data_IF_016550082030
#
_entry.id   IF_016550082030
#
_cell.length_a   1.000
_cell.length_b   1.000
_cell.length_c   1.000
_cell.angle_alpha   90.00
_cell.angle_beta   90.00
_cell.angle_gamma   90.00
#
_symmetry.space_group_name_H-M   'P 1'
#
loop_
_entity.id
_entity.type
_entity.pdbx_description
1 polymer ?
#
# COMPACT_ATOMS: atom_id res chain seq x y z
N UNK A 1 7.91 14.84 -12.34
CA UNK A 1 7.19 13.27 -12.56
C UNK A 1 6.29 12.85 -11.57
N UNK A 2 4.92 12.46 -12.19
CA UNK A 2 4.07 12.37 -10.94
C UNK A 2 3.63 11.14 -10.69
N UNK A 3 3.74 11.30 -9.35
CA UNK A 3 3.35 10.43 -7.93
C UNK A 3 2.11 10.50 -7.97
N UNK A 4 1.47 8.94 -7.62
CA UNK A 4 0.31 8.84 -7.42
C UNK A 4 -0.01 7.27 -6.22
N UNK A 5 0.27 7.52 -5.33
CA UNK A 5 -0.30 6.46 -3.96
C UNK A 5 -1.70 6.23 -3.73
N UNK A 6 -1.91 4.72 -3.92
CA UNK A 6 -3.04 4.78 -4.12
C UNK A 6 -3.58 3.66 -2.84
N UNK A 7 -5.01 3.96 -2.35
CA UNK A 7 -5.15 2.76 -1.32
C UNK A 7 -6.60 2.18 -2.16
N UNK A 8 -6.91 1.38 -1.48
CA UNK A 8 -8.26 0.35 -2.06
C UNK A 8 -9.70 1.14 -2.43
N UNK A 9 -9.98 1.97 -0.73
CA UNK A 9 -10.71 3.24 -0.49
C UNK A 9 -10.16 4.38 -1.40
N UNK A 10 -9.33 5.00 -1.73
CA UNK A 10 -8.75 6.19 -1.50
C UNK A 10 -7.82 6.25 -2.61
N UNK A 11 -7.70 7.91 -3.40
CA UNK A 11 -6.42 8.35 -3.62
C UNK A 11 -5.36 9.34 -2.36
N UNK A 12 -4.49 8.24 -2.02
CA UNK A 12 -3.46 8.79 -0.82
C UNK A 12 -3.00 10.05 -0.67
N UNK A 13 -2.27 9.86 -2.07
CA UNK A 13 -1.09 11.19 -2.57
C UNK A 13 -1.21 11.33 -4.07
N UNK A 14 -1.58 12.51 -4.98
CA UNK A 14 -0.57 12.70 -6.00
C UNK A 14 0.08 14.33 -5.70
N UNK A 15 1.22 13.81 -5.78
CA UNK A 15 2.35 15.16 -6.42
C UNK A 15 3.31 14.72 -7.69
N UNK A 16 3.99 15.70 -7.66
CA UNK A 16 4.80 16.21 -8.73
C UNK A 16 6.15 15.69 -7.68
N UNK A 17 7.31 14.75 -8.14
CA UNK A 17 8.28 14.49 -7.51
C UNK A 17 9.34 14.63 -8.58
N UNK A 18 10.83 14.52 -7.96
CA UNK A 18 11.93 14.56 -8.91
C UNK A 18 13.28 13.60 -8.60
N UNK A 19 12.64 12.92 -7.51
CA UNK A 19 12.94 11.44 -6.97
C UNK A 19 12.26 10.78 -5.55
N UNK A 20 12.09 9.40 -6.16
CA UNK A 20 11.51 8.50 -5.27
C UNK A 20 12.50 7.57 -5.06
N UNK A 21 12.50 6.31 -3.51
CA UNK A 21 13.33 5.86 -3.49
C UNK A 21 12.96 4.98 -2.47
N UNK A 22 12.60 3.66 -2.74
CA UNK A 22 11.90 2.17 -2.41
C UNK A 22 12.58 1.28 -2.46
N UNK A 23 11.71 -0.09 -1.47
CA UNK A 23 12.26 -0.93 -1.02
C UNK A 23 11.53 -1.94 -1.93
N UNK A 24 11.96 -3.21 -2.37
CA UNK A 24 11.58 -4.49 -3.08
C UNK A 24 11.62 -5.54 -2.97
N UNK A 25 11.49 -6.50 -2.64
CA UNK A 25 11.98 -7.85 -2.52
C UNK A 25 14.05 -7.73 -2.99
N UNK A 26 13.96 -7.28 -4.10
CA UNK A 26 15.02 -7.70 -4.45
C UNK A 26 15.79 -6.59 -4.23
N UNK A 27 15.59 -5.73 -3.43
CA UNK A 27 16.15 -4.59 -2.32
C UNK A 27 15.86 -3.30 -2.41
N UNK A 28 16.87 -2.11 -2.46
CA UNK A 28 16.60 -0.90 -2.47
C UNK A 28 16.61 -0.09 -3.81
N UNK A 29 15.63 0.88 -4.36
CA UNK A 29 16.05 1.18 -5.81
C UNK A 29 15.79 2.69 -5.66
N UNK A 30 15.57 3.33 -6.64
CA UNK A 30 16.14 5.19 -6.52
C UNK A 30 15.18 4.99 -8.33
N UNK A 31 14.33 5.70 -8.50
CA UNK A 31 13.75 6.56 -9.64
C UNK A 31 13.84 8.01 -9.60
N UNK A 32 14.98 8.26 -10.74
CA UNK A 32 14.87 9.63 -11.05
C UNK A 32 14.13 9.80 -12.37
N UNK A 33 13.81 11.36 -12.86
CA UNK A 33 13.03 11.70 -13.95
C UNK A 33 14.02 10.87 -15.00
N UNK A 34 12.90 10.81 -15.99
CA UNK A 34 13.83 9.51 -17.18
C UNK A 34 14.25 8.75 -17.21
N UNK A 35 13.95 7.76 -15.74
CA UNK A 35 14.22 6.46 -15.62
C UNK A 35 13.22 5.62 -16.82
N UNK A 36 13.59 4.22 -17.41
CA UNK A 36 13.42 3.43 -18.12
C UNK A 36 12.29 3.18 -17.04
N UNK A 37 10.93 2.65 -18.26
CA UNK A 37 9.45 2.44 -17.37
C UNK A 37 9.77 0.92 -16.82
N UNK A 38 9.59 0.56 -15.81
CA UNK A 38 9.82 -0.43 -14.54
C UNK A 38 8.61 -0.57 -13.80
N UNK A 39 8.95 -2.41 -13.08
CA UNK A 39 7.50 -2.55 -12.11
C UNK A 39 8.24 -3.32 -10.94
N UNK A 40 7.74 -3.15 -10.09
CA UNK A 40 8.24 -4.06 -8.79
C UNK A 40 7.52 -4.20 -7.62
N UNK A 41 7.46 -5.09 -6.74
CA UNK A 41 6.57 -5.82 -5.87
C UNK A 41 7.12 -4.94 -4.61
N UNK A 42 6.65 -4.24 -4.13
CA UNK A 42 7.29 -3.43 -2.59
C UNK A 42 6.67 -4.09 -1.76
N UNK A 43 7.52 -4.35 -0.53
CA UNK A 43 7.87 -4.85 0.47
C UNK A 43 7.29 -4.01 1.77
N UNK A 44 6.59 -4.34 3.13
CA UNK A 44 6.51 -2.97 3.55
C UNK A 44 7.77 -2.22 4.45
N UNK A 45 7.95 -1.48 4.33
CA UNK A 45 8.71 -0.27 4.51
C UNK A 45 9.09 1.16 4.29
N UNK A 46 9.78 1.94 4.42
CA UNK A 46 9.76 3.82 3.86
C UNK A 46 9.91 3.89 2.80
N UNK A 47 8.63 4.60 2.23
CA UNK A 47 8.79 5.13 0.68
C UNK A 47 9.37 6.63 1.18
N UNK A 48 10.29 7.06 0.48
CA UNK A 48 10.50 8.36 0.59
C UNK A 48 10.79 9.19 -1.25
N UNK A 49 10.05 10.55 -0.98
CA UNK A 49 9.78 11.27 -2.77
C UNK A 49 10.62 12.67 -2.26
N UNK A 50 11.13 12.92 -2.83
CA UNK A 50 11.87 14.37 -3.02
C UNK A 50 10.34 15.14 -4.22
N UNK A 51 10.35 16.56 -3.69
CA UNK A 51 9.67 17.35 -4.36
C UNK A 51 10.20 18.25 -5.31
N UNK A 52 9.66 19.65 -5.89
CA UNK A 52 10.78 20.27 -6.76
C UNK A 52 11.10 21.70 -5.73
N UNK A 53 10.12 21.66 -4.80
CA UNK A 53 10.64 22.58 -3.51
C UNK A 53 11.86 21.84 -2.84
N UNK A 54 12.51 21.04 -3.15
CA UNK A 54 13.94 20.55 -2.69
C UNK A 54 13.38 19.93 -0.71
N UNK A 55 12.27 19.70 -0.57
CA UNK A 55 11.43 18.79 0.59
C UNK A 55 11.76 17.39 0.45
N UNK A 56 12.28 16.55 1.14
CA UNK A 56 12.45 15.07 1.06
C UNK A 56 11.00 15.36 2.50
N UNK A 57 10.22 14.15 1.47
CA UNK A 57 8.79 13.48 2.60
C UNK A 57 9.13 11.71 2.75
N UNK A 58 8.84 11.51 3.79
CA UNK A 58 8.74 10.12 3.97
C UNK A 58 7.27 9.60 4.42
N UNK A 59 7.25 8.33 3.77
CA UNK A 59 5.84 7.28 4.42
C UNK A 59 6.50 5.60 4.65
N UNK A 60 5.32 5.39 5.42
CA UNK A 60 5.36 4.10 5.89
C UNK A 60 4.37 3.59 4.69
N UNK A 61 5.10 2.19 3.55
CA UNK A 61 3.90 1.78 2.98
C UNK A 61 4.06 0.12 3.17
N UNK A 62 2.79 -0.49 2.82
CA UNK A 62 2.53 -2.05 3.25
C UNK A 62 2.77 -2.28 2.06
N UNK A 63 3.26 -4.09 1.48
CA UNK A 63 3.09 -4.44 0.48
C UNK A 63 2.44 -4.19 -0.63
N UNK A 64 3.03 -3.70 -1.75
CA UNK A 64 1.77 -3.61 -3.00
C UNK A 64 2.97 -3.35 -3.85
N UNK A 65 2.25 -2.68 -5.09
CA UNK A 65 2.90 -2.80 -6.23
C UNK A 65 2.96 -1.45 -7.37
N UNK A 66 4.43 -1.14 -7.38
CA UNK A 66 4.34 0.25 -8.02
C UNK A 66 4.71 0.17 -9.65
N UNK A 67 4.70 0.85 -10.65
CA UNK A 67 4.40 0.63 -11.73
C UNK A 67 4.77 2.21 -12.28
N UNK A 68 5.82 2.24 -12.95
CA UNK A 68 6.90 3.49 -13.43
C UNK A 68 6.69 3.05 -14.81
N UNK A 69 5.54 4.52 -15.71
CA UNK A 69 5.49 4.68 -17.27
C UNK A 69 5.53 6.01 -17.76
N UNK A 70 6.78 6.25 -18.47
CA UNK A 70 6.78 7.50 -18.76
C UNK A 70 7.27 8.94 -17.89
N UNK A 71 5.97 9.65 -17.75
CA UNK A 71 6.41 10.43 -16.67
C UNK A 71 5.67 10.16 -15.46
N UNK A 72 4.73 8.76 -15.59
CA UNK A 72 3.88 8.61 -14.51
C UNK A 72 4.37 7.59 -13.51
N UNK A 73 4.15 7.80 -11.79
CA UNK A 73 4.34 6.59 -11.00
C UNK A 73 3.54 6.34 -10.17
N UNK A 74 2.90 5.17 -10.40
CA UNK A 74 1.84 4.85 -9.47
C UNK A 74 2.26 3.30 -8.59
N UNK A 75 1.72 3.61 -7.22
CA UNK A 75 1.79 2.91 -6.59
C UNK A 75 0.45 2.49 -5.99
N UNK A 76 0.18 1.14 -6.14
CA UNK A 76 -0.83 0.26 -5.51
C UNK A 76 -0.71 0.11 -4.59
N UNK A 77 -1.17 -0.32 -2.99
CA UNK A 77 -0.12 -0.54 -1.14
C UNK A 77 -1.96 -0.70 -0.65
N UNK A 78 -2.08 -1.44 0.35
CA UNK A 78 -2.91 -1.69 1.29
C UNK A 78 -3.18 -0.52 2.16
N UNK A 79 -1.76 -0.19 2.62
CA UNK A 79 -2.23 1.18 3.75
C UNK A 79 -0.59 1.78 3.22
N UNK A 80 -0.62 2.82 3.87
CA UNK A 80 0.16 4.66 3.80
C UNK A 80 0.00 4.69 4.72
N UNK A 81 1.00 5.66 5.48
CA UNK A 81 1.10 6.60 6.31
C UNK A 81 2.08 7.49 6.07
N UNK A 82 1.50 8.81 6.56
CA UNK A 82 2.47 10.09 6.17
C UNK A 82 2.62 10.73 7.82
N UNK A 83 4.07 10.72 8.11
CA UNK A 83 4.71 11.57 9.35
C UNK A 83 5.76 12.09 8.93
N UNK A 84 6.33 13.27 9.65
CA UNK A 84 7.40 14.40 9.82
C UNK A 84 8.56 13.32 11.01
N UNK A 85 7.97 12.95 11.18
CA UNK A 85 8.68 11.57 12.32
C UNK A 85 9.01 10.33 12.17
N UNK A 86 10.38 10.36 11.56
CA UNK A 86 10.98 8.70 11.57
C UNK A 86 10.24 7.92 11.76
N UNK A 87 10.78 8.18 13.72
CA UNK A 87 10.06 6.81 14.79
C UNK A 87 8.68 6.89 14.87
N UNK A 88 7.71 7.67 14.29
CA UNK A 88 6.54 6.94 14.26
C UNK A 88 6.39 6.35 12.97
N UNK A 89 6.85 6.26 11.82
CA UNK A 89 6.92 5.07 10.49
C UNK A 89 7.31 3.59 10.92
N UNK A 90 8.73 4.02 11.44
CA UNK A 90 9.37 2.80 12.19
C UNK A 90 8.24 1.97 12.82
N UNK A 91 7.39 2.50 13.91
CA UNK A 91 6.44 2.14 14.68
C UNK A 91 5.37 1.17 13.65
N UNK A 92 5.00 2.06 12.56
CA UNK A 92 3.90 1.47 11.73
C UNK A 92 4.09 0.62 11.17
N UNK A 93 5.15 0.86 10.49
CA UNK A 93 5.71 -0.70 9.78
C UNK A 93 5.84 -1.95 10.39
N UNK A 94 6.68 -1.56 11.84
CA UNK A 94 6.91 -2.76 12.21
C UNK A 94 5.11 -3.60 13.17
N UNK A 95 4.50 -2.76 13.73
CA UNK A 95 3.54 -2.85 14.53
C UNK A 95 1.99 -3.06 13.36
N UNK A 96 1.87 -1.79 12.88
CA UNK A 96 0.52 -1.96 12.51
C UNK A 96 0.24 -2.89 10.97
N UNK A 97 0.88 -2.49 10.55
CA UNK A 97 0.77 -4.06 9.27
C UNK A 97 0.61 -5.36 9.53
N UNK A 98 1.19 -5.49 10.53
CA UNK A 98 1.12 -7.32 10.92
C UNK A 98 -0.28 -7.33 11.63
N UNK A 99 -0.50 -6.37 12.82
CA UNK A 99 -1.84 -6.51 13.37
C UNK A 99 -3.54 -6.14 12.44
N UNK A 100 -3.39 -5.19 11.49
CA UNK A 100 -4.05 -4.78 10.72
C UNK A 100 -4.93 -6.15 9.51
N UNK A 101 -3.19 -6.63 9.03
CA UNK A 101 -3.56 -8.28 8.56
C UNK A 101 -3.93 -9.31 8.95
N UNK A 102 -4.27 -9.39 10.28
CA UNK A 102 -4.99 -10.65 11.31
C UNK A 102 -6.25 -10.02 11.84
N UNK A 103 -6.84 -8.72 12.03
CA UNK A 103 -7.88 -7.89 12.12
C UNK A 103 -8.53 -8.61 10.53
N UNK A 104 -7.81 -8.19 9.74
CA UNK A 104 -9.22 -7.77 8.48
C UNK A 104 -9.33 -9.80 7.97
N UNK A 105 -8.39 -10.65 8.22
CA UNK A 105 -8.33 -11.70 8.64
C UNK A 105 -9.65 -12.81 9.23
N UNK A 106 -9.70 -12.29 10.00
CA UNK A 106 -10.49 -12.24 11.28
C UNK A 106 -11.95 -12.02 11.05
N UNK A 107 -11.89 -10.70 10.51
CA UNK A 107 -13.57 -10.18 9.60
C UNK A 107 -13.86 -10.73 8.74
N UNK A 108 -13.15 -10.92 7.47
CA UNK A 108 -13.51 -12.07 6.37
C UNK A 108 -13.67 -13.32 6.59
N UNK A 109 -13.34 -13.93 7.43
CA UNK A 109 -13.56 -15.24 8.27
C UNK A 109 -14.70 -15.13 8.94
N UNK A 110 -15.01 -14.13 9.60
CA UNK A 110 -16.36 -14.48 10.19
C UNK A 110 -17.69 -14.13 8.91
N UNK A 111 -17.62 -13.25 8.01
CA UNK A 111 -18.27 -12.70 6.89
C UNK A 111 -18.73 -13.88 6.22
N UNK A 112 -17.79 -14.64 5.66
CA UNK A 112 -17.48 -15.92 5.02
C UNK A 112 -18.64 -17.33 6.07
N UNK A 113 -18.41 -17.21 7.14
CA UNK A 113 -19.37 -18.10 7.90
C UNK A 113 -20.88 -17.80 7.88
N UNK A 114 -20.65 -16.31 8.00
CA UNK A 114 -22.04 -16.16 8.26
C UNK A 114 -22.80 -16.09 7.21
N UNK A 115 -22.32 -16.41 5.52
CA UNK A 115 -22.94 -16.09 4.65
C UNK A 115 -23.13 -17.70 4.35
N UNK A 116 -22.47 -18.86 4.61
CA UNK A 116 -22.26 -19.94 4.81
C UNK A 116 -23.78 -20.56 5.63
N UNK A 117 -23.55 -20.15 7.00
CA UNK A 117 -24.74 -20.34 7.90
C UNK A 117 -26.49 -19.73 6.94
N UNK A 118 -26.68 -18.33 6.68
CA UNK A 118 -27.51 -18.15 5.63
C UNK A 118 -28.08 -19.31 4.67
N UNK A 119 -26.92 -19.74 4.18
CA UNK A 119 -27.60 -20.28 2.54
C UNK A 119 -27.71 -22.11 3.56
N UNK A 120 -27.29 -22.33 4.27
CA UNK A 120 -27.61 -23.36 4.72
C UNK A 120 -28.77 -23.79 5.69
N UNK A 121 -29.48 -22.85 5.94
CA UNK A 121 -30.71 -22.40 6.66
C UNK A 121 -31.78 -21.87 5.32
N UNK A 122 -31.46 -21.65 4.57
CA UNK A 122 -32.44 -21.38 3.27
C UNK A 122 -32.42 -22.52 2.53
N UNK A 123 -31.51 -23.83 2.66
CA UNK A 123 -31.59 -24.80 1.63
C UNK A 123 -32.66 -25.86 2.86
N UNK A 124 -32.52 -25.73 4.26
CA UNK A 124 -33.33 -26.56 5.02
C UNK A 124 -34.91 -25.94 5.16
N UNK A 125 -35.02 -24.78 4.36
CA UNK A 125 -36.08 -24.40 4.94
C UNK A 125 -37.06 -24.68 3.09
N UNK A 126 -36.43 -24.96 1.87
CA UNK A 126 -36.59 -25.99 1.07
C UNK A 126 -36.96 -26.82 1.09
N UNK A 127 -36.85 -27.72 2.07
CA UNK A 127 -37.31 -29.19 2.60
C UNK A 127 -38.17 -29.28 3.37
N UNK A 128 -39.15 -28.46 3.86
CA UNK A 128 -40.52 -28.55 4.10
C UNK A 128 -41.56 -28.04 2.96
#
# INVERSE_FOLDING_TARGET
MKLKILLPAEVFLTEEVTKIVAEAENGLFCLLPQHVDFTAALVPGVFSYSTPGGGDAYLAIDIGTMVKKGAEVLVSTRNAFRSSELGQLKEVVIAQFREIDEREKKARTAAARLEMDILRRFMELKHV
#
